data_IF_808157809475
#
_entry.id   IF_808157809475
#
_cell.length_a   1.000
_cell.length_b   1.000
_cell.length_c   1.000
_cell.angle_alpha   90.00
_cell.angle_beta   90.00
_cell.angle_gamma   90.00
#
_symmetry.space_group_name_H-M   'P 1'
#
loop_
_entity.id
_entity.type
_entity.pdbx_description
1 polymer ?
#
# COMPACT_ATOMS: atom_id res chain seq x y z
N UNK A 1 5.27 6.84 4.52
CA UNK A 1 4.78 6.61 5.64
C UNK A 1 3.95 4.93 5.71
N UNK A 2 3.34 5.06 4.78
CA UNK A 2 2.06 4.10 5.04
C UNK A 2 2.29 2.60 4.63
N UNK A 3 3.68 2.68 3.43
CA UNK A 3 4.20 1.45 3.09
C UNK A 3 5.13 0.71 4.08
N UNK A 4 5.84 1.19 5.03
CA UNK A 4 6.65 1.23 5.94
C UNK A 4 5.53 0.06 6.80
N UNK A 5 4.08 0.29 7.25
CA UNK A 5 3.70 -0.18 7.95
C UNK A 5 3.38 -1.67 7.56
N UNK A 6 3.58 -1.89 6.41
CA UNK A 6 3.28 -3.87 5.73
C UNK A 6 4.50 -4.21 5.59
N UNK A 7 5.71 -3.64 5.65
CA UNK A 7 6.91 -4.60 4.94
C UNK A 7 7.63 -5.25 6.30
N UNK A 8 8.41 -6.47 6.75
CA UNK A 8 9.12 -6.55 7.44
C UNK A 8 10.70 -6.13 7.46
N UNK A 9 10.84 -5.00 8.05
CA UNK A 9 10.87 -4.73 10.05
C UNK A 9 9.88 -3.97 10.29
N UNK A 10 8.94 -3.29 10.14
CA UNK A 10 7.91 -2.26 10.71
C UNK A 10 6.57 -2.39 10.68
N UNK A 11 6.13 -3.77 9.77
CA UNK A 11 5.15 -4.51 9.32
C UNK A 11 3.79 -4.61 10.68
N UNK A 12 3.80 -3.30 11.97
CA UNK A 12 3.13 -3.54 13.28
C UNK A 12 1.50 -3.73 12.52
N UNK A 13 0.98 -3.26 11.37
CA UNK A 13 -0.21 -3.97 11.06
C UNK A 13 -0.30 -5.38 10.11
N UNK A 14 0.69 -5.96 9.95
CA UNK A 14 1.05 -7.81 10.02
C UNK A 14 0.87 -8.15 10.77
N UNK A 15 1.57 -7.53 12.01
CA UNK A 15 1.61 -8.22 13.46
C UNK A 15 0.07 -8.13 14.21
N UNK A 16 -0.11 -7.36 13.97
CA UNK A 16 -2.02 -7.19 14.33
C UNK A 16 -3.57 -7.89 13.84
N UNK A 17 -3.08 -7.82 12.84
CA UNK A 17 -3.87 -8.83 11.57
C UNK A 17 -3.51 -10.47 12.15
N UNK A 18 -2.32 -10.90 12.53
CA UNK A 18 -2.40 -11.72 12.71
C UNK A 18 -2.74 -12.27 14.05
N UNK A 19 -2.65 -11.19 15.30
CA UNK A 19 -3.53 -11.00 16.42
C UNK A 19 -4.60 -11.36 16.19
N UNK A 20 -5.54 -11.09 15.29
CA UNK A 20 -7.06 -11.24 14.94
C UNK A 20 -7.21 -12.36 14.05
N UNK A 21 -6.66 -13.02 13.14
CA UNK A 21 -6.48 -14.08 12.07
C UNK A 21 -6.37 -15.50 12.67
N UNK A 22 -7.33 -16.46 12.33
CA UNK A 22 -7.25 -17.42 13.27
C UNK A 22 -6.26 -18.41 12.84
N UNK A 23 -6.07 -19.30 13.41
CA UNK A 23 -4.45 -20.08 13.60
C UNK A 23 -4.29 -20.88 12.70
N UNK A 24 -5.18 -21.70 11.71
CA UNK A 24 -4.55 -21.91 10.20
C UNK A 24 -4.26 -21.14 8.78
N UNK A 25 -4.16 -19.36 9.41
CA UNK A 25 -3.99 -18.61 8.19
C UNK A 25 -2.33 -18.83 8.62
N UNK A 26 -1.00 -19.17 7.91
CA UNK A 26 0.69 -18.89 7.78
C UNK A 26 0.34 -17.15 7.72
N UNK A 27 1.26 -16.82 9.22
CA UNK A 27 2.03 -15.32 8.90
C UNK A 27 2.24 -15.27 6.73
N UNK A 28 3.28 -16.69 6.50
CA UNK A 28 3.74 -16.28 4.99
C UNK A 28 2.20 -15.73 3.99
N UNK A 29 1.29 -16.01 4.08
CA UNK A 29 0.23 -16.04 3.38
C UNK A 29 -0.68 -14.22 3.65
N UNK A 30 -0.40 -13.91 5.17
CA UNK A 30 -0.64 -12.51 5.33
C UNK A 30 0.70 -11.72 4.49
N UNK A 31 2.15 -11.81 4.54
CA UNK A 31 3.17 -11.12 4.07
C UNK A 31 2.45 -11.47 2.49
N UNK A 32 2.12 -12.25 2.11
CA UNK A 32 1.92 -12.25 0.09
C UNK A 32 1.24 -11.47 -0.70
N UNK A 33 0.04 -11.28 0.75
CA UNK A 33 -1.08 -10.50 0.58
C UNK A 33 -0.83 -9.05 0.89
N UNK A 34 0.20 -8.51 1.64
CA UNK A 34 0.63 -6.91 2.00
C UNK A 34 1.81 -6.91 0.82
N UNK A 35 2.43 -8.04 0.11
CA UNK A 35 3.44 -7.44 -0.97
C UNK A 35 2.42 -7.20 -2.40
N UNK A 36 1.25 -7.98 -2.27
CA UNK A 36 0.49 -7.58 -3.31
C UNK A 36 0.18 -6.16 -3.72
N UNK A 37 -0.44 -5.82 -2.29
CA UNK A 37 -0.95 -4.62 -2.00
C UNK A 37 0.10 -3.74 -2.29
N UNK A 38 1.39 -3.77 -1.93
CA UNK A 38 2.36 -2.69 -2.34
C UNK A 38 2.72 -2.78 -3.46
N UNK A 39 2.65 -3.39 -4.43
CA UNK A 39 3.07 -3.39 -5.74
C UNK A 39 2.00 -2.50 -6.71
N UNK A 40 0.98 -2.70 -6.05
CA UNK A 40 -0.42 -1.96 -6.77
C UNK A 40 -0.29 -0.62 -6.30
N UNK A 41 0.35 -0.12 -5.01
CA UNK A 41 0.44 1.06 -4.45
C UNK A 41 1.45 1.46 -5.52
N UNK A 42 2.81 0.92 -5.51
CA UNK A 42 3.96 1.61 -6.53
C UNK A 42 3.70 1.50 -7.75
N UNK A 43 2.32 0.83 -8.71
CA UNK A 43 2.12 1.05 -9.81
C UNK A 43 1.25 2.11 -9.87
N UNK A 44 0.54 2.63 -8.74
CA UNK A 44 -0.27 4.30 -8.74
C UNK A 44 0.28 5.41 -8.47
N UNK A 45 1.42 5.31 -8.04
CA UNK A 45 2.73 5.87 -7.60
C UNK A 45 3.08 6.57 -8.80
N UNK A 46 3.90 5.57 -9.59
CA UNK A 46 4.78 5.69 -10.71
C UNK A 46 3.63 6.25 -12.09
N UNK A 47 2.12 5.91 -12.12
CA UNK A 47 1.34 6.35 -12.77
C UNK A 47 1.54 8.01 -12.25
N UNK A 48 1.13 8.26 -11.29
CA UNK A 48 1.27 9.81 -10.92
C UNK A 48 2.49 10.34 -11.26
N UNK A 49 3.40 10.22 -11.08
CA UNK A 49 4.63 10.48 -11.44
C UNK A 49 5.12 10.59 -12.86
N UNK A 50 4.79 9.49 -13.93
CA UNK A 50 4.99 9.52 -15.37
C UNK A 50 4.06 10.28 -15.85
N UNK A 51 2.28 10.49 -15.42
CA UNK A 51 1.39 11.31 -16.34
C UNK A 51 0.89 12.05 -14.81
N UNK A 52 1.85 13.24 -14.44
CA UNK A 52 1.43 14.05 -13.48
C UNK A 52 0.17 15.21 -13.85
N UNK A 53 -0.40 15.20 -15.40
CA UNK A 53 -1.40 15.04 -15.69
C UNK A 53 -2.69 14.82 -14.74
N UNK A 54 -2.38 13.79 -14.75
CA UNK A 54 -3.78 12.92 -13.84
C UNK A 54 -4.20 13.82 -12.37
N UNK A 55 -2.85 14.16 -11.67
CA UNK A 55 -3.23 14.83 -10.58
C UNK A 55 -2.92 16.46 -10.81
N UNK A 56 -2.83 16.64 -11.51
CA UNK A 56 -2.74 18.33 -11.87
C UNK A 56 -3.60 18.89 -12.56
N UNK A 57 -4.58 17.94 -13.29
CA UNK A 57 -5.81 18.65 -13.70
C UNK A 57 -6.74 19.47 -13.06
N UNK A 58 -7.04 18.32 -12.03
CA UNK A 58 -7.98 19.20 -10.87
C UNK A 58 -7.46 20.34 -10.22
N UNK A 59 -6.51 20.32 -9.17
CA UNK A 59 -5.94 21.66 -9.22
C UNK A 59 -6.05 22.97 -9.65
N UNK A 60 -5.44 22.46 -11.48
CA UNK A 60 -5.84 23.82 -12.26
C UNK A 60 -7.05 24.13 -12.61
N UNK A 61 -7.82 22.91 -12.29
CA UNK A 61 -9.33 23.54 -12.47
C UNK A 61 -9.78 24.50 -11.46
N UNK A 62 -9.54 24.31 -9.94
CA UNK A 62 -10.41 24.44 -9.23
C UNK A 62 -9.07 25.87 -8.29
N UNK A 63 -8.24 26.02 -8.13
CA UNK A 63 -7.50 27.05 -8.07
C UNK A 63 -6.32 27.78 -9.34
N UNK A 64 -7.57 27.35 -11.00
CA UNK A 64 -7.03 28.17 -12.02
C UNK A 64 -6.85 29.91 -11.76
#
# INVERSE_FOLDING_TARGET
MQMSFLSPPFGYALFYIRGVTPPHIQMATIFKASIVFLIMQCIGLAMCVLFPAIITYFPKLVYG
#
